data_IF_904706283015
#
_entry.id   IF_904706283015
#
_cell.length_a   1.000
_cell.length_b   1.000
_cell.length_c   1.000
_cell.angle_alpha   90.00
_cell.angle_beta   90.00
_cell.angle_gamma   90.00
#
_symmetry.space_group_name_H-M   'P 1'
#
loop_
_entity.id
_entity.type
_entity.pdbx_description
1 polymer ?
#
# COMPACT_ATOMS: atom_id res chain seq x y z
N UNK A 1 -41.25 -2.51 -17.58
CA UNK A 1 -40.46 -2.29 -17.03
C UNK A 1 -40.83 -0.78 -16.81
N UNK A 2 -40.50 -0.28 -15.93
CA UNK A 2 -40.45 1.21 -14.88
C UNK A 2 -38.71 1.70 -15.55
N UNK A 3 -38.83 3.09 -15.71
CA UNK A 3 -37.52 3.80 -15.59
C UNK A 3 -36.81 3.66 -14.35
N UNK A 4 -35.97 3.91 -14.36
CA UNK A 4 -35.42 4.37 -13.17
C UNK A 4 -34.50 5.98 -12.66
N UNK A 5 -34.59 5.95 -11.63
CA UNK A 5 -34.15 7.58 -11.37
C UNK A 5 -32.73 7.56 -11.83
N UNK A 6 -32.33 8.72 -12.28
CA UNK A 6 -31.12 9.30 -13.36
C UNK A 6 -30.24 10.14 -12.09
N UNK A 7 -28.94 10.23 -12.62
CA UNK A 7 -27.85 10.97 -10.95
C UNK A 7 -27.27 10.31 -10.12
N UNK A 8 -27.97 8.57 -9.96
CA UNK A 8 -27.03 7.36 -9.44
C UNK A 8 -25.68 6.87 -10.34
N UNK A 9 -24.58 7.92 -9.53
CA UNK A 9 -23.59 7.16 -10.04
C UNK A 9 -22.29 6.53 -9.65
N UNK A 10 -21.96 5.94 -10.86
CA UNK A 10 -21.20 4.43 -10.35
C UNK A 10 -19.56 5.37 -10.38
N UNK A 11 -18.93 4.50 -9.60
CA UNK A 11 -17.05 4.52 -9.55
C UNK A 11 -16.82 3.73 -10.83
N UNK A 12 -15.96 4.19 -11.48
CA UNK A 12 -14.78 3.25 -12.70
C UNK A 12 -14.30 2.45 -11.94
N UNK A 13 -13.85 2.18 -11.94
CA UNK A 13 -12.37 0.37 -11.82
C UNK A 13 -11.07 1.11 -11.90
N UNK A 14 -10.36 1.32 -10.59
CA UNK A 14 -8.85 1.75 -11.11
C UNK A 14 -7.87 0.62 -11.93
N UNK A 15 -7.26 0.98 -12.96
CA UNK A 15 -6.24 0.32 -13.69
C UNK A 15 -5.15 -0.77 -12.15
N UNK A 16 -5.48 -1.31 -11.10
CA UNK A 16 -4.75 -1.70 -10.77
C UNK A 16 -4.64 -3.09 -10.79
N UNK A 17 -3.30 -3.93 -10.72
CA UNK A 17 -3.13 -5.33 -10.41
C UNK A 17 -3.08 -5.95 -8.58
N UNK A 18 -4.26 -7.07 -8.79
CA UNK A 18 -4.11 -7.42 -7.52
C UNK A 18 -2.85 -8.09 -7.00
N UNK A 19 -2.19 -7.86 -7.31
CA UNK A 19 -0.92 -8.37 -7.00
C UNK A 19 -0.05 -6.47 -5.89
N UNK A 20 -0.95 -5.67 -6.68
CA UNK A 20 -0.61 -4.51 -5.47
C UNK A 20 -1.13 -4.61 -4.12
N UNK A 21 -1.96 -5.08 -3.64
CA UNK A 21 -3.05 -5.24 -2.12
C UNK A 21 -2.07 -6.33 -1.11
N UNK A 22 -1.47 -7.18 -1.67
CA UNK A 22 -0.82 -7.84 -1.51
C UNK A 22 0.66 -8.02 -1.13
N UNK A 23 1.32 -7.20 -1.86
CA UNK A 23 2.51 -5.73 -1.39
C UNK A 23 2.09 -5.00 -0.77
N UNK A 24 0.88 -4.12 -0.30
CA UNK A 24 0.91 -3.37 0.66
C UNK A 24 0.58 -4.12 1.90
N UNK A 25 -0.32 -5.10 2.00
CA UNK A 25 -0.11 -5.99 3.39
C UNK A 25 0.85 -6.67 3.70
N UNK A 26 1.74 -6.84 3.36
CA UNK A 26 3.24 -8.08 3.42
C UNK A 26 4.45 -6.66 3.53
N UNK A 27 4.80 -6.06 2.46
CA UNK A 27 6.01 -5.29 2.71
C UNK A 27 5.82 -4.42 3.46
N UNK A 28 4.95 -3.67 3.59
CA UNK A 28 4.71 -2.52 4.97
C UNK A 28 4.98 -2.81 6.58
N UNK A 29 4.38 -4.01 6.41
CA UNK A 29 4.60 -4.90 8.07
C UNK A 29 6.41 -4.91 7.75
N UNK A 30 6.83 -5.59 6.96
CA UNK A 30 7.83 -6.44 7.11
C UNK A 30 9.37 -5.12 7.14
N UNK A 31 8.94 -4.23 6.43
CA UNK A 31 9.45 -3.14 6.29
C UNK A 31 9.51 -2.06 7.42
N UNK A 32 8.41 -2.03 8.51
CA UNK A 32 7.72 -1.51 9.89
C UNK A 32 8.65 -2.51 10.69
N UNK A 33 8.89 -3.75 10.56
CA UNK A 33 9.57 -4.96 11.16
C UNK A 33 11.10 -4.69 11.26
N UNK A 34 12.04 -4.65 10.05
CA UNK A 34 13.31 -3.93 9.68
C UNK A 34 13.31 -2.74 10.83
N UNK A 35 12.83 -1.57 10.48
CA UNK A 35 13.21 -0.58 10.95
C UNK A 35 12.73 -1.11 12.54
N UNK A 36 12.03 -1.57 13.50
CA UNK A 36 11.92 -1.71 15.06
C UNK A 36 12.99 -2.75 15.08
N UNK A 37 13.54 -3.53 14.57
CA UNK A 37 15.04 -4.11 14.82
C UNK A 37 15.98 -3.87 14.63
N UNK A 38 16.34 -2.68 13.38
CA UNK A 38 16.96 -1.62 13.44
C UNK A 38 17.55 -0.73 14.86
N UNK A 39 16.66 -0.77 14.88
CA UNK A 39 16.63 0.48 15.89
C UNK A 39 16.91 -0.17 17.15
N UNK A 40 16.24 -1.07 17.28
CA UNK A 40 17.06 -2.47 19.01
C UNK A 40 18.12 -2.57 18.92
N UNK A 41 18.61 -2.91 17.64
CA UNK A 41 19.98 -3.28 17.40
C UNK A 41 20.49 -2.18 17.43
N UNK A 42 20.64 -0.75 17.21
CA UNK A 42 21.34 0.27 17.93
C UNK A 42 21.04 0.87 19.18
N UNK A 43 20.03 0.49 20.13
CA UNK A 43 19.64 0.75 21.15
C UNK A 43 20.64 -0.37 22.43
N UNK A 44 20.24 -1.52 21.82
CA UNK A 44 20.98 -2.54 22.29
C UNK A 44 22.59 -3.04 22.98
N UNK A 45 23.25 -1.49 21.60
CA UNK A 45 24.53 -2.32 21.04
C UNK A 45 25.21 -1.42 22.49
N UNK A 46 26.24 -2.62 23.26
CA UNK A 46 26.65 -1.43 24.66
C UNK A 46 27.72 -1.12 23.83
N UNK A 47 28.13 -1.13 23.38
CA UNK A 47 29.68 0.01 22.70
C UNK A 47 29.00 0.58 21.95
N UNK A 48 27.39 1.11 21.21
CA UNK A 48 27.56 2.68 21.01
C UNK A 48 27.19 3.75 21.68
N UNK A 49 27.05 3.69 22.96
CA UNK A 49 27.00 4.93 23.79
C UNK A 49 28.46 5.14 23.88
N UNK A 50 30.19 4.23 24.06
CA UNK A 50 30.94 4.16 23.81
C UNK A 50 31.74 4.74 22.50
N UNK A 51 30.70 4.60 21.49
CA UNK A 51 31.47 4.93 19.93
C UNK A 51 30.94 6.27 19.78
N UNK A 52 29.99 6.75 20.35
CA UNK A 52 29.31 8.23 20.52
C UNK A 52 30.27 8.55 21.33
N UNK A 53 30.36 8.37 22.41
CA UNK A 53 31.72 9.05 23.45
C UNK A 53 32.94 9.26 22.31
N UNK A 54 33.37 8.67 21.86
CA UNK A 54 34.72 8.89 21.07
C UNK A 54 34.78 9.57 20.09
N UNK A 55 33.79 9.78 19.15
CA UNK A 55 33.34 10.39 18.12
C UNK A 55 33.22 12.19 18.56
N UNK A 56 32.21 12.25 19.84
CA UNK A 56 32.18 13.62 20.64
C UNK A 56 33.18 14.28 20.73
N UNK A 57 34.02 12.88 21.50
CA UNK A 57 35.56 13.83 22.37
C UNK A 57 36.48 14.06 20.97
N UNK A 58 36.92 13.46 20.00
CA UNK A 58 37.65 13.46 19.12
C UNK A 58 37.10 14.95 18.51
N UNK A 59 35.68 15.36 18.18
CA UNK A 59 35.01 16.27 17.66
C UNK A 59 36.04 17.59 18.60
N UNK A 60 35.24 17.38 19.68
CA UNK A 60 35.83 18.82 20.96
C UNK A 60 36.97 18.94 20.87
N UNK A 61 38.24 18.16 20.76
CA UNK A 61 39.29 17.87 20.93
C UNK A 61 39.49 18.86 19.57
N UNK A 62 39.33 18.87 18.26
CA UNK A 62 39.43 18.99 16.99
C UNK A 62 38.87 20.61 17.06
N UNK A 63 37.77 21.35 17.64
CA UNK A 63 37.28 22.68 18.02
C UNK A 63 37.91 23.22 19.38
N UNK A 64 38.79 22.50 20.45
CA UNK A 64 39.80 22.93 21.28
C UNK A 64 41.17 23.23 20.58
N UNK A 65 41.35 22.36 19.45
CA UNK A 65 42.79 22.86 18.73
C UNK A 65 42.40 23.92 17.60
N UNK A 66 40.94 24.55 17.11
CA UNK A 66 40.47 25.57 16.27
C UNK A 66 40.84 26.28 16.65
N UNK A 67 40.62 26.92 18.14
CA UNK A 67 40.17 27.43 18.79
C UNK A 67 41.42 28.16 19.80
N UNK A 68 42.82 28.32 19.15
CA UNK A 68 44.23 28.34 19.58
C UNK A 68 44.59 27.33 20.69
N UNK A 69 44.35 26.80 20.65
CA UNK A 69 44.74 25.20 21.64
C UNK A 69 44.22 25.57 23.47
N UNK A 70 43.84 26.39 23.50
CA UNK A 70 43.25 27.28 24.95
C UNK A 70 41.65 26.25 25.51
N UNK A 71 41.89 25.33 26.65
CA UNK A 71 40.63 25.15 26.57
C UNK A 71 39.63 25.92 27.48
N UNK A 72 38.11 26.45 27.07
CA UNK A 72 37.56 27.11 27.63
C UNK A 72 37.15 26.60 28.43
N UNK A 73 35.94 26.55 30.09
CA UNK A 73 35.40 26.39 30.71
C UNK A 73 34.14 25.18 30.00
N UNK A 74 33.29 25.76 29.19
CA UNK A 74 32.60 24.83 28.83
C UNK A 74 33.25 23.71 27.66
N UNK A 75 34.40 23.93 27.40
CA UNK A 75 35.08 22.90 26.70
C UNK A 75 35.68 21.64 27.58
N UNK A 76 36.08 21.58 28.90
CA UNK A 76 36.63 20.80 30.00
C UNK A 76 34.85 20.59 30.42
N UNK A 77 34.09 20.81 30.75
CA UNK A 77 32.46 20.26 30.62
C UNK A 77 31.92 19.31 29.44
N UNK A 78 31.94 19.97 28.39
CA UNK A 78 31.58 18.65 27.19
C UNK A 78 32.96 17.82 27.39
N UNK A 79 34.01 17.65 27.89
CA UNK A 79 35.15 16.67 27.81
C UNK A 79 34.57 15.74 29.37
N UNK A 80 34.36 15.96 30.16
CA UNK A 80 33.96 15.34 30.86
C UNK A 80 32.96 14.30 30.68
N UNK A 81 31.97 15.09 29.75
CA UNK A 81 30.61 14.25 29.33
C UNK A 81 30.97 13.12 28.37
N UNK A 82 31.96 13.65 27.52
CA UNK A 82 32.03 12.49 26.27
C UNK A 82 33.54 11.80 26.87
N UNK A 83 34.08 12.04 27.55
CA UNK A 83 35.05 10.73 28.49
C UNK A 83 33.79 10.01 29.21
N UNK A 84 33.17 10.40 30.03
CA UNK A 84 32.10 9.10 30.72
C UNK A 84 31.54 8.17 29.98
N UNK A 85 30.82 9.21 28.51
CA UNK A 85 29.91 7.89 28.06
C UNK A 85 30.78 6.88 27.29
N UNK A 86 32.34 7.96 26.68
CA UNK A 86 33.47 7.01 26.10
C UNK A 86 33.59 5.65 27.22
N UNK A 87 33.76 5.36 28.54
CA UNK A 87 34.26 4.77 29.56
C UNK A 87 32.80 3.96 30.01
N UNK A 88 31.47 4.53 29.45
CA UNK A 88 30.50 3.65 29.54
C UNK A 88 29.71 3.47 30.65
N UNK A 89 30.47 5.01 31.64
CA UNK A 89 30.06 4.95 32.85
C UNK A 89 28.54 5.69 33.38
N UNK A 90 27.65 5.64 33.63
CA UNK A 90 25.90 5.82 33.76
C UNK A 90 25.97 6.84 35.14
N UNK A 91 27.02 7.37 35.99
CA UNK A 91 26.70 8.12 37.07
C UNK A 91 26.84 9.74 36.72
N UNK A 92 26.49 10.79 36.64
CA UNK A 92 26.15 11.79 36.70
C UNK A 92 27.11 12.41 36.80
N UNK A 93 28.18 12.32 37.83
CA UNK A 93 29.46 12.99 38.40
C UNK A 93 30.47 11.47 38.65
N UNK A 94 31.27 11.24 37.71
CA UNK A 94 32.25 10.40 37.73
C UNK A 94 33.77 10.35 38.21
N UNK A 95 34.00 9.25 38.91
CA UNK A 95 35.17 9.64 39.96
C UNK A 95 36.32 9.79 39.21
N UNK A 96 37.55 9.80 39.17
CA UNK A 96 38.59 9.55 38.45
C UNK A 96 39.03 8.16 38.57
N UNK A 97 38.87 7.49 40.00
CA UNK A 97 38.72 5.94 40.08
C UNK A 97 37.81 5.21 39.17
N UNK A 98 36.78 6.00 39.06
CA UNK A 98 35.51 4.75 38.11
C UNK A 98 36.04 5.02 36.93
N UNK A 99 36.35 6.58 36.30
CA UNK A 99 36.93 6.11 35.09
C UNK A 99 38.11 5.25 34.79
N UNK A 100 39.23 6.00 35.80
CA UNK A 100 40.67 4.39 35.28
C UNK A 100 40.05 3.10 35.24
N UNK A 101 39.10 2.34 36.11
CA UNK A 101 38.78 1.38 36.30
C UNK A 101 38.13 0.43 35.09
N UNK A 102 37.36 1.97 34.71
CA UNK A 102 36.34 1.35 33.24
C UNK A 102 37.15 1.06 31.88
N UNK A 103 38.35 2.35 32.20
CA UNK A 103 39.58 2.45 30.96
C UNK A 103 40.22 0.90 30.97
N UNK A 104 40.33 0.73 32.09
CA UNK A 104 41.20 -0.88 32.51
C UNK A 104 40.48 -1.59 31.48
N UNK A 105 39.40 -1.92 31.95
CA UNK A 105 38.46 -3.01 31.88
C UNK A 105 38.46 -2.65 29.95
N UNK A 106 38.54 -1.95 29.43
CA UNK A 106 38.02 -1.71 27.82
C UNK A 106 39.80 -1.48 27.37
N UNK A 107 40.55 -1.12 27.67
CA UNK A 107 42.02 -1.54 26.78
C UNK A 107 43.17 -2.39 27.65
N UNK A 108 42.06 -3.37 28.95
CA UNK A 108 43.36 -3.92 29.35
C UNK A 108 44.77 -3.55 30.54
N UNK A 109 45.18 -2.09 29.42
CA UNK A 109 46.30 -1.74 29.35
C UNK A 109 46.51 -0.36 31.06
N UNK A 110 47.33 -0.58 32.22
CA UNK A 110 47.21 -0.02 33.58
C UNK A 110 47.88 1.42 32.93
N UNK A 111 48.98 1.49 32.05
CA UNK A 111 49.46 2.34 31.69
C UNK A 111 48.64 3.67 31.34
N UNK A 112 47.93 3.23 30.47
CA UNK A 112 46.66 3.96 29.69
C UNK A 112 45.39 4.13 30.77
N UNK A 113 45.08 3.47 31.63
CA UNK A 113 44.32 4.03 32.58
C UNK A 113 45.02 4.98 33.87
N UNK A 114 45.79 4.46 34.15
CA UNK A 114 46.65 5.83 34.87
C UNK A 114 46.81 7.42 34.12
N UNK A 115 47.25 7.81 33.64
CA UNK A 115 47.26 8.66 32.33
C UNK A 115 45.87 9.22 32.16
N UNK A 116 44.69 8.85 32.24
CA UNK A 116 43.45 8.97 31.83
C UNK A 116 43.34 9.77 33.59
N UNK A 117 43.46 8.66 34.15
CA UNK A 117 43.20 9.14 36.01
C UNK A 117 43.98 10.61 36.53
N UNK A 118 45.12 10.63 36.11
CA UNK A 118 46.05 12.04 36.00
C UNK A 118 45.34 13.14 35.41
N UNK A 119 45.21 12.86 34.26
CA UNK A 119 44.55 13.72 33.04
C UNK A 119 43.09 14.49 33.79
N UNK A 120 42.36 12.99 33.95
CA UNK A 120 40.83 13.91 34.70
C UNK A 120 41.27 14.53 35.74
N UNK A 121 41.79 14.16 37.17
CA UNK A 121 42.39 14.98 38.00
C UNK A 121 42.88 15.61 37.45
N UNK A 122 43.98 16.73 37.43
CA UNK A 122 44.29 17.74 36.29
C UNK A 122 43.02 18.76 35.93
N UNK A 123 42.14 18.42 35.36
CA UNK A 123 41.18 18.74 34.63
C UNK A 123 40.34 19.11 35.54
N UNK A 124 39.95 18.91 36.50
CA UNK A 124 38.78 18.62 37.47
C UNK A 124 39.28 19.95 38.41
N UNK A 125 40.53 19.56 38.79
CA UNK A 125 41.33 20.94 39.73
C UNK A 125 40.66 21.91 39.04
N UNK A 126 41.50 21.90 37.65
CA UNK A 126 41.33 23.58 36.59
C UNK A 126 39.74 23.74 36.00
N UNK A 127 38.26 23.00 36.51
CA UNK A 127 37.42 23.83 37.04
C UNK A 127 36.81 23.55 38.10
N UNK A 128 37.40 23.06 39.81
CA UNK A 128 36.87 23.55 40.85
C UNK A 128 37.63 23.95 41.60
N UNK A 129 38.66 24.15 41.18
CA UNK A 129 39.72 25.12 42.64
C UNK A 129 39.63 26.41 41.78
N UNK A 130 40.37 27.85 42.53
CA UNK A 130 40.11 28.94 42.23
C UNK A 130 41.46 29.34 41.05
N UNK A 131 42.10 28.29 40.80
CA UNK A 131 43.08 28.03 39.77
C UNK A 131 42.42 27.43 38.51
N UNK A 132 41.46 28.73 37.51
CA UNK A 132 41.35 28.28 36.59
C UNK A 132 41.70 27.45 35.18
N UNK A 133 43.10 27.89 35.24
CA UNK A 133 43.97 27.59 33.90
C UNK A 133 44.32 26.17 33.77
N UNK A 134 43.54 25.01 32.73
CA UNK A 134 44.29 23.97 32.44
C UNK A 134 45.49 24.23 32.04
N UNK A 135 46.54 22.83 32.54
CA UNK A 135 47.81 23.03 31.95
C UNK A 135 47.99 23.41 30.71
N UNK A 136 48.96 23.92 30.10
CA UNK A 136 49.45 23.91 28.84
C UNK A 136 49.53 23.29 27.59
N UNK A 137 50.12 22.04 28.17
CA UNK A 137 50.35 20.73 27.39
C UNK A 137 48.44 19.97 27.45
N UNK A 138 47.73 20.52 28.30
CA UNK A 138 46.68 19.42 28.38
C UNK A 138 45.89 18.55 26.99
N UNK A 139 45.98 20.01 25.98
CA UNK A 139 44.85 19.14 24.68
C UNK A 139 46.01 18.15 24.01
N UNK A 140 47.31 18.36 23.79
CA UNK A 140 48.26 17.69 23.46
C UNK A 140 48.65 15.86 24.39
N UNK A 141 48.02 16.00 25.76
CA UNK A 141 47.69 14.78 26.67
C UNK A 141 46.35 14.40 26.42
N UNK A 142 45.64 15.34 26.13
CA UNK A 142 43.81 14.77 25.68
C UNK A 142 44.39 13.76 24.49
N UNK A 143 44.47 14.55 23.54
CA UNK A 143 44.78 14.05 22.13
C UNK A 143 45.31 12.96 22.23
N UNK A 144 46.53 12.48 23.00
CA UNK A 144 46.86 11.08 22.92
C UNK A 144 46.30 9.76 23.39
N UNK A 145 45.92 10.48 24.67
CA UNK A 145 45.34 9.72 25.43
C UNK A 145 43.98 9.40 24.91
N UNK A 146 43.28 10.20 23.73
CA UNK A 146 41.82 9.94 23.05
C UNK A 146 42.33 9.03 21.79
N UNK A 147 43.33 8.77 21.40
CA UNK A 147 43.98 8.07 20.44
C UNK A 147 44.15 6.39 20.82
N UNK A 148 44.58 6.20 21.90
CA UNK A 148 44.74 5.39 22.29
C UNK A 148 43.29 4.42 22.60
N UNK A 149 42.46 5.06 22.66
CA UNK A 149 41.14 4.06 22.95
C UNK A 149 41.19 3.68 21.57
N UNK A 150 41.03 2.22 21.43
CA UNK A 150 40.27 1.50 20.40
C UNK A 150 39.10 0.84 21.46
N UNK A 151 38.09 1.22 20.05
CA UNK A 151 36.73 0.62 20.79
C UNK A 151 36.55 -0.32 19.91
N UNK A 152 36.02 -1.49 20.08
CA UNK A 152 35.51 -2.70 19.35
C UNK A 152 34.46 -1.78 18.14
N UNK A 153 35.22 -2.46 16.92
CA UNK A 153 34.09 -2.46 15.64
C UNK A 153 32.83 -3.07 15.82
N UNK A 154 31.67 -2.60 15.44
CA UNK A 154 30.51 -2.77 15.61
C UNK A 154 30.41 -4.60 14.76
N UNK A 155 30.82 -5.15 16.45
CA UNK A 155 30.16 -6.18 16.20
C UNK A 155 28.68 -6.78 15.76
N UNK A 156 28.89 -7.28 14.29
CA UNK A 156 26.87 -6.90 14.29
C UNK A 156 26.74 -8.48 14.16
N UNK A 157 26.45 -8.67 15.72
CA UNK A 157 25.75 -9.78 16.14
C UNK A 157 24.14 -9.63 15.29
N UNK A 158 24.15 -10.13 14.25
CA UNK A 158 23.26 -10.82 13.38
C UNK A 158 22.29 -11.99 14.58
N UNK A 159 21.55 -11.88 14.77
CA UNK A 159 21.16 -12.76 16.30
C UNK A 159 20.87 -14.22 15.61
N UNK A 160 21.82 -15.40 15.75
CA UNK A 160 22.02 -16.28 15.19
C UNK A 160 20.70 -17.56 15.02
N UNK A 161 19.49 -16.93 16.02
CA UNK A 161 18.94 -17.91 16.22
C UNK A 161 17.17 -16.94 15.84
N UNK A 162 16.66 -17.67 14.68
CA UNK A 162 15.45 -17.09 14.34
C UNK A 162 14.52 -17.29 14.89
N UNK A 163 14.92 -18.08 15.91
CA UNK A 163 13.35 -18.72 16.71
C UNK A 163 13.71 -17.28 17.82
N UNK A 164 14.40 -16.42 18.33
CA UNK A 164 14.54 -15.35 19.54
C UNK A 164 13.79 -14.23 18.04
N UNK A 165 13.20 -14.51 17.04
CA UNK A 165 12.32 -13.48 16.32
C UNK A 165 10.63 -14.08 15.81
N UNK A 166 10.50 -14.88 16.08
CA UNK A 166 9.04 -16.06 15.79
C UNK A 166 8.01 -15.40 16.84
N UNK A 167 7.43 -14.79 17.42
CA UNK A 167 6.28 -14.60 18.18
C UNK A 167 5.63 -16.43 18.42
N UNK A 168 6.08 -17.11 19.82
CA UNK A 168 5.39 -18.10 19.51
C UNK A 168 3.59 -18.17 19.70
N UNK A 169 2.92 -18.50 19.14
CA UNK A 169 1.09 -18.97 18.74
C UNK A 169 0.60 -17.80 18.06
N UNK A 170 -0.36 -18.89 17.62
CA UNK A 170 -1.04 -17.91 16.11
C UNK A 170 -2.33 -18.18 17.07
N UNK A 171 -3.57 -17.38 16.18
CA UNK A 171 -5.14 -17.91 16.33
C UNK A 171 -5.74 -16.72 16.91
N UNK A 172 -6.48 -16.43 15.65
CA UNK A 172 -8.49 -16.23 15.96
C UNK A 172 -8.65 -14.96 15.77
N UNK A 173 -9.17 -15.10 14.69
CA UNK A 173 -10.54 -14.55 14.29
C UNK A 173 -11.81 -13.16 13.81
N UNK A 174 -12.11 -13.31 12.79
CA UNK A 174 -13.07 -12.99 12.13
C UNK A 174 -14.29 -11.86 13.16
N UNK A 175 -14.61 -10.69 12.30
CA UNK A 175 -15.50 -9.99 12.60
C UNK A 175 -16.37 -9.72 11.27
N UNK A 176 -17.37 -10.07 11.39
CA UNK A 176 -18.25 -8.93 10.10
C UNK A 176 -18.90 -7.60 9.90
N UNK A 177 -18.23 -7.01 8.90
CA UNK A 177 -18.81 -6.42 8.98
C UNK A 177 -19.98 -6.14 7.85
N UNK A 178 -21.50 -5.76 8.56
CA UNK A 178 -22.76 -5.07 7.57
C UNK A 178 -22.47 -3.53 7.08
N UNK A 179 -22.61 -3.32 5.43
CA UNK A 179 -22.92 -2.46 5.32
C UNK A 179 -24.55 -2.08 4.97
N UNK A 180 -25.30 -0.99 5.52
CA UNK A 180 -26.67 -1.04 5.18
C UNK A 180 -26.56 -0.21 3.67
N UNK A 181 -27.97 -0.61 2.92
CA UNK A 181 -27.99 -0.04 2.03
C UNK A 181 -29.38 1.42 1.69
N UNK A 182 -29.35 2.10 1.09
CA UNK A 182 -30.79 2.89 0.81
C UNK A 182 -31.92 2.43 -0.15
N UNK A 183 -33.09 2.37 0.31
CA UNK A 183 -34.26 1.84 -0.28
C UNK A 183 -34.67 2.86 -1.29
N UNK A 184 -35.18 2.74 -2.27
CA UNK A 184 -35.42 3.53 -3.65
C UNK A 184 -36.70 4.11 -3.61
N UNK A 185 -37.25 4.97 -4.39
CA UNK A 185 -38.36 5.70 -4.94
C UNK A 185 -38.70 5.03 -6.09
N UNK A 186 -40.16 5.77 -6.28
CA UNK A 186 -41.30 4.88 -7.80
C UNK A 186 -40.70 5.99 -8.65
N UNK A 187 -41.37 5.84 -9.69
CA UNK A 187 -41.14 6.35 -11.37
C UNK A 187 -42.19 6.27 -12.17
N UNK A 188 -42.44 7.16 -13.14
CA UNK A 188 -43.28 7.02 -13.85
C UNK A 188 -42.74 7.46 -15.92
N UNK A 189 -43.60 6.55 -16.65
CA UNK A 189 -43.46 6.58 -17.90
C UNK A 189 -42.26 6.40 -18.44
N UNK A 190 -41.95 5.38 -19.36
CA UNK A 190 -40.18 4.65 -19.46
C UNK A 190 -40.23 5.64 -21.28
N UNK A 191 -40.98 5.80 -21.79
CA UNK A 191 -40.63 6.85 -23.13
C UNK A 191 -40.47 7.78 -22.83
N UNK A 192 -40.52 8.90 -22.12
CA UNK A 192 -40.28 9.92 -21.59
C UNK A 192 -39.07 10.31 -20.86
N UNK A 193 -38.71 9.10 -20.58
CA UNK A 193 -36.92 8.68 -19.84
C UNK A 193 -35.84 8.51 -21.16
N UNK A 194 -36.76 8.57 -22.12
CA UNK A 194 -35.15 8.21 -23.63
C UNK A 194 -34.12 9.85 -23.21
N UNK A 195 -34.70 10.98 -23.52
CA UNK A 195 -34.16 11.95 -23.68
C UNK A 195 -33.32 12.72 -22.63
N UNK A 196 -34.01 12.88 -20.93
CA UNK A 196 -33.21 12.44 -20.09
C UNK A 196 -31.75 11.66 -20.09
N UNK A 197 -31.83 10.50 -20.34
CA UNK A 197 -31.45 9.45 -19.85
C UNK A 197 -29.97 9.61 -21.11
N UNK A 198 -30.27 10.12 -22.32
CA UNK A 198 -29.01 10.14 -22.99
C UNK A 198 -28.29 11.50 -22.59
N UNK A 199 -29.47 12.55 -22.76
CA UNK A 199 -28.81 13.58 -21.77
C UNK A 199 -27.47 13.06 -20.24
N UNK A 200 -28.25 13.05 -19.43
CA UNK A 200 -27.71 12.52 -18.27
C UNK A 200 -26.50 11.57 -18.74
N UNK A 201 -25.87 10.52 -20.03
CA UNK A 201 -24.60 9.88 -20.40
C UNK A 201 -23.96 11.10 -20.42
N UNK A 202 -24.20 12.14 -21.42
CA UNK A 202 -23.59 13.10 -21.97
C UNK A 202 -22.46 13.53 -21.15
N UNK A 203 -23.79 13.70 -19.95
CA UNK A 203 -22.72 14.50 -18.35
C UNK A 203 -22.46 13.91 -17.56
N UNK A 204 -22.60 12.54 -17.31
CA UNK A 204 -22.21 11.56 -16.78
C UNK A 204 -21.98 9.41 -16.97
N UNK A 205 -21.33 9.45 -18.11
CA UNK A 205 -21.14 7.61 -18.73
C UNK A 205 -21.00 6.84 -17.51
N UNK A 206 -21.11 7.34 -16.12
CA UNK A 206 -21.35 6.34 -15.15
C UNK A 206 -22.65 6.28 -14.30
N UNK A 207 -23.73 7.10 -15.35
CA UNK A 207 -24.85 6.74 -14.58
C UNK A 207 -25.79 5.51 -15.05
N UNK A 208 -25.64 5.06 -14.50
CA UNK A 208 -26.35 3.05 -14.69
C UNK A 208 -27.70 3.41 -14.44
N UNK A 209 -27.89 4.08 -14.60
CA UNK A 209 -29.63 4.53 -14.34
C UNK A 209 -30.27 4.89 -15.86
N UNK A 210 -29.65 5.40 -15.97
CA UNK A 210 -29.38 6.06 -17.39
C UNK A 210 -29.40 4.76 -18.83
N UNK A 211 -28.49 3.96 -18.38
CA UNK A 211 -28.28 3.31 -19.20
C UNK A 211 -29.37 2.06 -19.09
N UNK A 212 -29.87 1.46 -17.51
CA UNK A 212 -30.92 0.91 -17.65
C UNK A 212 -31.74 1.12 -18.10
N UNK A 213 -32.25 2.40 -18.68
CA UNK A 213 -33.68 3.25 -18.76
C UNK A 213 -33.57 2.88 -20.34
N UNK A 214 -32.30 3.29 -21.11
CA UNK A 214 -31.98 3.14 -22.62
C UNK A 214 -31.88 1.83 -22.62
N UNK A 215 -31.57 0.45 -22.21
CA UNK A 215 -31.53 -0.83 -22.24
C UNK A 215 -33.30 -0.89 -22.16
N UNK A 216 -34.10 -0.97 -21.49
CA UNK A 216 -35.11 -1.27 -20.91
C UNK A 216 -36.09 -1.10 -22.43
N UNK A 217 -35.86 -0.27 -22.77
CA UNK A 217 -36.76 1.15 -24.13
C UNK A 217 -36.17 0.05 -25.16
N UNK A 218 -34.37 -0.31 -25.33
CA UNK A 218 -34.42 -0.79 -26.41
C UNK A 218 -34.93 -2.62 -26.55
N UNK A 219 -34.93 -3.19 -25.32
CA UNK A 219 -35.44 -4.29 -25.13
C UNK A 219 -36.75 -4.12 -25.69
N UNK A 220 -38.04 -2.80 -25.51
CA UNK A 220 -39.29 -3.18 -25.42
C UNK A 220 -39.45 -2.80 -27.02
N UNK A 221 -38.61 -1.99 -28.20
CA UNK A 221 -38.44 -2.08 -29.47
C UNK A 221 -37.78 -3.30 -29.90
N UNK A 222 -37.73 -4.00 -29.38
CA UNK A 222 -36.80 -4.95 -30.08
C UNK A 222 -35.48 -5.03 -30.59
N UNK A 223 -34.81 -4.01 -30.29
CA UNK A 223 -33.17 -3.36 -30.33
C UNK A 223 -32.55 -4.47 -29.59
N UNK A 224 -32.34 -5.45 -29.75
CA UNK A 224 -31.45 -6.62 -28.58
C UNK A 224 -30.35 -6.24 -28.74
N UNK A 225 -29.76 -5.68 -29.33
CA UNK A 225 -28.03 -5.41 -29.55
C UNK A 225 -28.05 -4.06 -28.86
N UNK A 226 -28.93 -3.35 -28.51
CA UNK A 226 -28.45 -1.83 -27.82
C UNK A 226 -28.94 -2.07 -26.76
N UNK A 227 -30.03 -3.01 -26.45
CA UNK A 227 -30.39 -3.56 -24.91
C UNK A 227 -29.15 -4.06 -24.38
N UNK A 228 -28.58 -4.81 -24.68
CA UNK A 228 -26.75 -5.85 -24.86
C UNK A 228 -26.55 -4.68 -23.95
N UNK A 229 -25.79 -4.07 -24.62
CA UNK A 229 -24.76 -3.20 -24.54
C UNK A 229 -24.78 -2.31 -23.10
N UNK A 230 -26.19 -1.20 -23.16
CA UNK A 230 -26.68 -0.96 -21.98
C UNK A 230 -27.02 -1.28 -21.05
N UNK A 231 -27.44 -2.59 -21.21
CA UNK A 231 -27.67 -3.54 -19.76
C UNK A 231 -26.41 -4.25 -19.13
N UNK A 232 -25.81 -4.26 -19.78
CA UNK A 232 -24.56 -4.53 -19.63
C UNK A 232 -23.65 -3.52 -18.51
N UNK A 233 -24.00 -2.38 -19.31
CA UNK A 233 -23.07 -0.89 -18.50
C UNK A 233 -24.02 -0.90 -17.34
N UNK A 234 -25.27 -0.93 -17.35
CA UNK A 234 -26.15 -0.57 -16.15
C UNK A 234 -25.89 -1.84 -14.93
N UNK A 235 -25.82 -2.65 -15.00
CA UNK A 235 -25.61 -3.85 -14.53
C UNK A 235 -23.99 -4.41 -14.02
N UNK A 236 -22.73 -4.14 -14.62
CA UNK A 236 -21.55 -4.23 -14.17
C UNK A 236 -21.35 -2.68 -13.33
N UNK A 237 -22.01 -1.53 -13.66
CA UNK A 237 -22.30 -0.10 -12.66
C UNK A 237 -22.70 -0.39 -11.66
N UNK A 238 -23.54 -0.96 -11.45
CA UNK A 238 -24.75 -1.39 -10.45
C UNK A 238 -25.40 -3.00 -10.15
N UNK A 239 -24.35 -3.97 -9.72
CA UNK A 239 -24.89 -5.27 -9.66
C UNK A 239 -26.03 -5.69 -8.67
N UNK A 240 -25.97 -4.94 -7.88
CA UNK A 240 -26.80 -4.81 -6.54
C UNK A 240 -28.59 -4.66 -7.50
N UNK A 241 -28.63 -3.58 -8.16
CA UNK A 241 -29.94 -3.56 -8.93
C UNK A 241 -30.72 -4.94 -10.00
N UNK A 242 -31.98 -4.99 -9.14
CA UNK A 242 -32.57 -6.20 -9.42
C UNK A 242 -33.20 -6.03 -10.92
N UNK A 243 -33.60 -5.13 -11.32
CA UNK A 243 -33.74 -4.46 -12.40
C UNK A 243 -33.34 -4.47 -13.63
N UNK A 244 -31.54 -4.00 -13.14
CA UNK A 244 -30.60 -4.28 -14.50
C UNK A 244 -30.34 -5.16 -14.98
N UNK A 245 -30.23 -6.27 -13.24
CA UNK A 245 -30.18 -7.62 -14.30
C UNK A 245 -31.12 -8.25 -14.79
N UNK A 246 -32.68 -8.33 -14.98
CA UNK A 246 -33.28 -8.91 -15.59
C UNK A 246 -33.30 -8.66 -16.75
N UNK A 247 -33.22 -6.96 -16.57
CA UNK A 247 -33.20 -6.82 -18.56
C UNK A 247 -31.84 -7.32 -18.87
N UNK A 248 -30.79 -7.39 -18.36
CA UNK A 248 -29.58 -8.20 -18.66
C UNK A 248 -29.67 -9.66 -19.33
N UNK A 249 -30.49 -9.92 -18.31
CA UNK A 249 -31.06 -11.74 -18.88
C UNK A 249 -31.80 -11.46 -19.93
N UNK A 250 -32.75 -10.73 -20.21
CA UNK A 250 -33.44 -11.07 -20.88
C UNK A 250 -32.64 -10.55 -22.24
N UNK A 251 -32.29 -9.58 -22.65
CA UNK A 251 -31.45 -8.83 -23.59
C UNK A 251 -30.55 -9.68 -23.95
N UNK A 252 -29.52 -10.44 -23.28
CA UNK A 252 -28.56 -11.54 -23.61
C UNK A 252 -29.82 -13.04 -24.19
N UNK A 253 -30.52 -13.56 -23.80
CA UNK A 253 -31.58 -14.70 -24.50
C UNK A 253 -32.25 -14.04 -25.52
N UNK A 254 -32.55 -12.82 -25.52
CA UNK A 254 -33.37 -12.46 -27.08
C UNK A 254 -32.31 -11.96 -28.14
N UNK A 255 -31.19 -11.43 -27.97
CA UNK A 255 -29.93 -11.35 -29.09
C UNK A 255 -29.17 -12.16 -28.86
N UNK A 256 -29.03 -13.85 -28.69
CA UNK A 256 -28.15 -14.51 -28.93
C UNK A 256 -26.59 -14.90 -28.02
N UNK A 257 -26.80 -13.18 -27.47
CA UNK A 257 -25.24 -13.07 -26.81
C UNK A 257 -24.42 -13.81 -26.06
N UNK A 258 -23.09 -14.23 -25.64
CA UNK A 258 -22.89 -15.48 -25.29
C UNK A 258 -21.78 -15.31 -24.63
N UNK A 259 -21.79 -14.56 -23.85
CA UNK A 259 -20.10 -13.70 -23.26
C UNK A 259 -20.23 -14.54 -21.37
N UNK A 260 -19.36 -15.43 -21.24
CA UNK A 260 -19.27 -16.48 -20.39
C UNK A 260 -19.09 -15.72 -19.04
N UNK A 261 -18.63 -14.49 -18.96
CA UNK A 261 -18.75 -13.82 -17.65
C UNK A 261 -19.58 -13.37 -17.46
N UNK A 262 -20.23 -12.40 -18.13
CA UNK A 262 -21.56 -11.96 -18.01
C UNK A 262 -22.82 -13.25 -17.21
N UNK A 263 -22.32 -14.31 -18.22
CA UNK A 263 -23.43 -15.39 -17.56
C UNK A 263 -23.35 -15.81 -16.32
N UNK A 264 -21.74 -16.10 -15.89
CA UNK A 264 -21.90 -16.26 -15.17
C UNK A 264 -21.78 -15.76 -13.44
N UNK A 265 -21.63 -14.25 -13.91
CA UNK A 265 -22.33 -13.30 -12.70
C UNK A 265 -24.44 -12.77 -12.67
N UNK A 266 -24.59 -13.58 -13.47
CA UNK A 266 -26.10 -13.75 -13.45
C UNK A 266 -26.63 -15.03 -13.11
N UNK A 267 -25.88 -15.85 -12.36
CA UNK A 267 -25.92 -17.48 -12.24
C UNK A 267 -27.00 -16.93 -10.82
N UNK A 268 -27.92 -18.00 -10.74
CA UNK A 268 -28.43 -17.98 -9.04
C UNK A 268 -28.15 -18.53 -8.11
N UNK A 269 -26.54 -19.41 -8.23
CA UNK A 269 -25.83 -20.30 -7.40
C UNK A 269 -25.28 -18.73 -6.42
N UNK A 270 -25.83 -19.11 -5.04
CA UNK A 270 -25.56 -17.90 -4.16
C UNK A 270 -24.61 -17.52 -4.01
N UNK A 271 -23.09 -18.57 -4.18
CA UNK A 271 -21.56 -18.21 -3.74
C UNK A 271 -21.41 -17.42 -4.61
N UNK A 272 -21.97 -17.89 -6.33
CA UNK A 272 -21.77 -17.01 -7.38
C UNK A 272 -22.49 -15.55 -7.27
N UNK A 273 -23.49 -15.74 -6.26
CA UNK A 273 -23.75 -14.41 -6.33
C UNK A 273 -23.01 -13.14 -5.54
N UNK A 274 -22.31 -13.77 -4.74
CA UNK A 274 -21.16 -12.98 -3.59
C UNK A 274 -20.73 -11.42 -4.39
N UNK A 275 -19.94 -12.07 -5.49
CA UNK A 275 -19.72 -11.08 -6.41
C UNK A 275 -20.47 -9.61 -6.64
N UNK A 276 -21.77 -10.23 -6.95
CA UNK A 276 -22.37 -8.79 -7.56
C UNK A 276 -23.27 -8.35 -6.51
N UNK A 277 -22.77 -8.34 -5.04
CA UNK A 277 -23.69 -7.56 -4.09
C UNK A 277 -22.79 -6.04 -3.94
N UNK A 278 -21.94 -6.12 -4.66
CA UNK A 278 -20.85 -4.89 -4.69
C UNK A 278 -20.15 -5.05 -6.46
N UNK A 279 -20.05 -3.43 -6.66
CA UNK A 279 -19.66 -2.99 -7.94
C UNK A 279 -17.95 -3.85 -8.11
N UNK A 280 -17.85 -3.84 -9.25
CA UNK A 280 -15.98 -4.27 -9.40
C UNK A 280 -14.70 -2.85 -8.90
N UNK A 281 -15.11 -1.62 -9.14
CA UNK A 281 -14.58 -0.59 -8.04
C UNK A 281 -15.00 -0.48 -6.76
N UNK A 282 -16.14 -0.76 -6.13
CA UNK A 282 -16.65 -1.39 -5.18
C UNK A 282 -15.79 -2.24 -4.49
N UNK A 283 -15.72 -3.36 -4.95
CA UNK A 283 -14.61 -4.39 -4.29
C UNK A 283 -13.46 -4.21 -4.24
N UNK A 284 -12.61 -3.44 -5.10
CA UNK A 284 -11.16 -2.57 -5.23
C UNK A 284 -11.35 -1.73 -4.25
N UNK A 285 -12.02 -1.03 -3.15
CA UNK A 285 -12.12 -0.33 -2.33
C UNK A 285 -11.87 -0.92 -0.72
N UNK A 286 -12.79 -2.61 -1.04
CA UNK A 286 -12.79 -3.24 0.28
C UNK A 286 -11.53 -3.39 0.49
N UNK A 287 -10.94 -4.22 -1.01
CA UNK A 287 -9.57 -4.43 -0.71
C UNK A 287 -8.38 -3.81 -0.40
N UNK A 288 -8.71 -2.87 -0.81
CA UNK A 288 -7.43 -1.76 -0.66
C UNK A 288 -7.81 -1.33 1.00
N UNK A 289 -9.12 -1.06 1.49
CA UNK A 289 -9.47 -0.75 2.73
C UNK A 289 -8.61 -2.11 3.57
N UNK A 290 -8.73 -3.14 3.01
CA UNK A 290 -8.93 -4.37 4.52
C UNK A 290 -7.36 -4.44 4.12
N UNK A 291 -6.74 -4.44 3.12
CA UNK A 291 -5.48 -4.29 3.07
C UNK A 291 -4.13 -3.42 3.49
N UNK A 292 -5.28 -2.01 3.87
CA UNK A 292 -5.00 -1.18 4.66
C UNK A 292 -4.65 -1.28 6.53
N UNK A 293 -5.91 -1.97 7.03
CA UNK A 293 -6.20 -2.50 8.06
C UNK A 293 -5.36 -3.96 8.40
N UNK A 294 -5.05 -4.19 7.65
CA UNK A 294 -4.49 -5.56 7.82
C UNK A 294 -2.86 -5.12 7.95
N UNK A 295 -1.90 -4.66 7.25
CA UNK A 295 -0.89 -3.92 7.45
C UNK A 295 -0.45 -3.06 8.75
N UNK A 296 -1.69 -2.23 8.78
CA UNK A 296 -1.34 -1.70 10.51
C UNK A 296 -1.58 -2.30 11.36
N UNK A 297 -2.22 -3.36 11.32
CA UNK A 297 -2.63 -4.39 12.58
C UNK A 297 -1.25 -5.50 12.41
N UNK A 298 -0.53 -6.01 11.61
CA UNK A 298 0.19 -6.64 11.24
C UNK A 298 1.37 -5.29 11.65
N UNK A 299 1.48 -4.27 11.76
CA UNK A 299 2.55 -3.20 12.50
C UNK A 299 2.51 -3.21 13.56
N UNK A 300 1.18 -2.98 14.19
CA UNK A 300 1.16 -2.87 15.66
C UNK A 300 1.21 -3.92 16.51
N UNK A 301 1.07 -5.51 15.95
CA UNK A 301 1.56 -6.98 16.20
C UNK A 301 2.85 -6.44 16.51
N UNK A 302 3.83 -6.10 15.25
CA UNK A 302 5.31 -6.27 15.37
C UNK A 302 5.90 -5.50 16.55
N UNK A 303 5.05 -4.23 16.32
CA UNK A 303 5.93 -2.83 17.73
C UNK A 303 5.61 -3.38 18.69
N UNK A 304 4.91 -4.58 19.26
CA UNK A 304 4.63 -5.01 20.91
C UNK A 304 6.15 -5.59 20.85
N UNK A 305 6.26 -6.28 20.21
CA UNK A 305 7.62 -7.18 20.36
C UNK A 305 8.93 -6.16 20.84
N UNK A 306 8.40 -4.93 20.54
CA UNK A 306 9.56 -3.62 20.85
C UNK A 306 9.51 -3.01 21.79
N UNK A 307 8.10 -2.75 22.59
CA UNK A 307 7.49 -1.78 22.89
C UNK A 307 6.45 -2.68 24.59
N UNK A 308 6.81 -2.40 25.48
CA UNK A 308 5.37 -3.30 26.51
C UNK A 308 4.11 -2.94 26.02
N UNK A 309 3.66 -2.78 24.80
CA UNK A 309 1.86 -2.10 24.84
C UNK A 309 1.10 -3.94 24.55
N UNK A 310 0.12 -3.94 25.06
CA UNK A 310 -0.58 -5.51 24.83
C UNK A 310 -1.75 -4.45 24.02
N UNK A 311 -1.79 -5.51 22.58
CA UNK A 311 -2.91 -5.31 22.24
C UNK A 311 -3.37 -6.52 22.16
N UNK A 312 -4.86 -6.58 23.10
CA UNK A 312 -5.76 -7.73 23.20
C UNK A 312 -6.71 -7.41 21.65
N UNK A 313 -6.95 -8.53 21.05
CA UNK A 313 -7.09 -9.01 19.83
C UNK A 313 -6.88 -8.60 18.38
N UNK A 314 -5.51 -8.11 18.19
CA UNK A 314 -4.97 -8.01 17.33
C UNK A 314 -4.46 -9.37 16.30
N UNK A 315 -4.55 -10.72 16.87
CA UNK A 315 -4.90 -11.84 15.83
C UNK A 315 -6.09 -11.67 15.32
N UNK A 316 -7.12 -11.76 15.75
CA UNK A 316 -8.73 -11.21 15.52
C UNK A 316 -8.59 -10.59 14.09
N UNK A 317 -8.12 -9.40 14.27
CA UNK A 317 -8.69 -7.99 13.43
C UNK A 317 -7.69 -8.80 12.68
N UNK A 318 -6.58 -9.40 12.28
CA UNK A 318 -5.47 -9.35 11.27
C UNK A 318 -6.09 -10.68 10.43
N UNK A 319 -6.88 -11.53 11.33
CA UNK A 319 -7.69 -12.88 10.60
C UNK A 319 -8.65 -12.36 9.90
N UNK A 320 -9.55 -11.41 10.48
CA UNK A 320 -11.10 -10.66 9.52
C UNK A 320 -10.67 -9.85 8.75
N UNK A 321 -9.85 -9.51 8.31
CA UNK A 321 -8.85 -8.42 7.33
C UNK A 321 -8.51 -9.06 6.77
N UNK A 322 -7.51 -10.24 6.71
CA UNK A 322 -7.19 -11.04 5.62
C UNK A 322 -8.37 -12.04 4.85
N UNK A 323 -9.27 -12.21 5.43
CA UNK A 323 -10.84 -12.94 5.16
C UNK A 323 -11.40 -11.97 4.55
N UNK A 324 -11.67 -10.86 4.90
CA UNK A 324 -12.27 -10.04 3.90
C UNK A 324 -11.55 -9.31 2.52
N UNK A 325 -10.25 -9.24 2.70
CA UNK A 325 -8.99 -9.19 1.47
C UNK A 325 -9.12 -10.27 0.67
N UNK A 326 -9.73 -11.34 1.02
CA UNK A 326 -9.47 -12.69 0.15
C UNK A 326 -10.24 -12.62 -0.37
N UNK A 327 -12.25 -12.41 -0.05
CA UNK A 327 -13.11 -12.40 -0.32
C UNK A 327 -13.54 -11.10 -1.15
N UNK A 328 -12.69 -9.95 -1.23
CA UNK A 328 -13.03 -8.93 -2.11
C UNK A 328 -12.20 -8.87 -3.42
N UNK A 329 -10.59 -9.44 -3.20
CA UNK A 329 -10.15 -9.87 -4.25
C UNK A 329 -10.78 -11.12 -4.92
N UNK A 330 -11.37 -11.85 -4.86
CA UNK A 330 -12.03 -13.80 -5.43
C UNK A 330 -12.93 -12.67 -6.03
N UNK A 331 -13.94 -11.60 -5.51
CA UNK A 331 -15.19 -11.16 -5.80
C UNK A 331 -14.66 -10.33 -7.23
N UNK A 332 -13.62 -9.41 -6.96
CA UNK A 332 -13.22 -8.64 -7.80
C UNK A 332 -12.91 -9.20 -9.44
N UNK A 333 -11.92 -9.79 -8.99
CA UNK A 333 -11.34 -11.42 -9.72
C UNK A 333 -12.76 -11.74 -10.83
N UNK A 334 -14.22 -12.37 -9.81
CA UNK A 334 -15.04 -12.50 -10.79
C UNK A 334 -15.18 -11.87 -12.06
N UNK A 335 -15.24 -10.50 -12.21
CA UNK A 335 -15.57 -9.54 -13.35
C UNK A 335 -14.74 -9.80 -14.63
N UNK A 336 -13.90 -10.74 -14.15
CA UNK A 336 -13.01 -10.99 -15.12
C UNK A 336 -12.45 -9.49 -16.16
N UNK A 337 -12.45 -9.14 -17.32
CA UNK A 337 -12.14 -8.46 -17.83
C UNK A 337 -13.23 -7.36 -17.51
N UNK A 338 -14.00 -7.23 -17.32
CA UNK A 338 -15.12 -5.96 -17.06
C UNK A 338 -14.94 -5.48 -15.51
N UNK A 339 -14.17 -5.99 -15.00
CA UNK A 339 -12.80 -4.96 -13.73
C UNK A 339 -12.00 -4.37 -14.05
N UNK A 340 -11.73 -3.85 -15.18
CA UNK A 340 -10.65 -2.95 -16.10
C UNK A 340 -11.24 -1.28 -16.48
N UNK A 341 -10.89 -0.25 -16.44
CA UNK A 341 -11.17 0.80 -16.42
C UNK A 341 -11.68 0.87 -18.33
N UNK A 342 -10.71 0.35 -19.21
CA UNK A 342 -10.68 0.20 -20.55
C UNK A 342 -11.77 -0.92 -20.75
N UNK A 343 -12.65 -1.44 -19.92
CA UNK A 343 -13.76 -2.39 -20.54
C UNK A 343 -14.57 -1.76 -21.55
N UNK A 344 -14.88 -2.89 -22.44
CA UNK A 344 -16.25 -2.11 -23.53
C UNK A 344 -16.77 -3.04 -23.73
N UNK A 345 -17.73 -3.15 -24.27
CA UNK A 345 -18.99 -4.05 -25.24
C UNK A 345 -19.33 -3.77 -26.51
N UNK A 346 -19.53 -4.91 -26.99
CA UNK A 346 -19.50 -4.80 -28.95
C UNK A 346 -21.30 -4.76 -28.81
N UNK A 347 -21.45 -3.94 -28.83
CA UNK A 347 -23.02 -3.18 -29.53
C UNK A 347 -23.48 -3.80 -30.85
N UNK A 348 -22.60 -4.71 -31.71
CA UNK A 348 -23.28 -5.63 -33.04
C UNK A 348 -22.37 -6.82 -33.36
N UNK A 349 -22.21 -7.52 -33.82
CA UNK A 349 -21.66 -8.38 -34.38
C UNK A 349 -20.46 -7.90 -35.40
N UNK A 350 -19.32 -8.16 -34.92
CA UNK A 350 -18.11 -8.02 -36.09
C UNK A 350 -17.18 -8.63 -36.30
N UNK A 351 -16.50 -8.63 -37.22
CA UNK A 351 -15.07 -9.11 -37.82
C UNK A 351 -13.89 -8.65 -37.32
N UNK A 352 -13.48 -8.90 -36.59
CA UNK A 352 -12.25 -8.52 -35.96
C UNK A 352 -11.05 -8.91 -36.87
N UNK A 353 -10.04 -7.94 -37.26
CA UNK A 353 -9.42 -7.61 -38.17
C UNK A 353 -8.02 -7.66 -37.81
N UNK A 354 -6.61 -8.05 -38.11
CA UNK A 354 -4.93 -8.62 -37.69
C UNK A 354 -5.01 -6.98 -38.11
N UNK A 355 -5.02 -6.46 -38.89
CA UNK A 355 -4.72 -5.06 -39.38
C UNK A 355 -5.82 -3.95 -39.13
N UNK A 356 -5.39 -2.17 -38.96
CA UNK A 356 -6.76 -1.26 -39.25
C UNK A 356 -7.13 -1.08 -40.36
N UNK A 357 -7.30 -1.89 -41.63
CA UNK A 357 -7.41 -2.23 -43.13
C UNK A 357 -8.81 -2.50 -43.52
N UNK A 358 -9.89 -2.30 -44.11
CA UNK A 358 -11.30 -2.35 -45.03
C UNK A 358 -10.56 -3.88 -45.68
N UNK A 359 -9.36 -3.72 -46.27
CA UNK A 359 -8.87 -4.72 -47.06
C UNK A 359 -8.40 -5.73 -47.45
N UNK A 360 -8.60 -6.53 -45.79
CA UNK A 360 -8.29 -7.91 -44.92
C UNK A 360 -9.45 -8.69 -45.79
N UNK A 361 -8.75 -9.59 -46.50
CA UNK A 361 -9.05 -11.23 -46.68
C UNK A 361 -10.35 -12.05 -45.76
N UNK A 362 -11.20 -12.20 -45.72
CA UNK A 362 -12.61 -13.19 -44.94
C UNK A 362 -11.11 -13.88 -44.32
N UNK A 363 -10.46 -14.66 -44.58
CA UNK A 363 -9.53 -15.69 -43.81
C UNK A 363 -9.03 -15.64 -42.41
N UNK A 364 -8.65 -14.10 -42.71
CA UNK A 364 -7.91 -13.33 -41.66
C UNK A 364 -8.55 -12.71 -40.30
N UNK A 365 -9.96 -13.10 -40.54
CA UNK A 365 -10.71 -11.91 -39.91
C UNK A 365 -11.69 -13.28 -38.65
N UNK A 366 -11.69 -12.98 -37.53
CA UNK A 366 -12.35 -13.89 -36.40
C UNK A 366 -13.62 -13.27 -36.27
N UNK A 367 -14.71 -14.14 -36.07
CA UNK A 367 -16.12 -13.37 -36.02
C UNK A 367 -16.26 -12.98 -34.61
N UNK A 368 -16.72 -11.98 -34.09
CA UNK A 368 -16.84 -11.95 -32.66
C UNK A 368 -18.42 -11.18 -32.59
N UNK A 369 -18.84 -11.95 -31.63
CA UNK A 369 -20.59 -11.59 -31.44
C UNK A 369 -20.86 -10.33 -30.93
N UNK A 370 -21.94 -9.74 -30.82
CA UNK A 370 -22.30 -8.67 -30.29
C UNK A 370 -22.43 -8.97 -28.77
N UNK A 371 -22.25 -8.11 -27.38
CA UNK A 371 -22.81 -7.94 -26.13
C UNK A 371 -21.40 -8.64 -25.49
N UNK A 372 -20.14 -9.17 -26.52
CA UNK A 372 -19.01 -9.69 -25.96
C UNK A 372 -18.09 -8.52 -25.02
N UNK A 373 -17.72 -8.86 -24.00
CA UNK A 373 -16.80 -8.11 -23.44
C UNK A 373 -15.62 -7.81 -23.82
N UNK A 374 -14.99 -6.38 -24.01
CA UNK A 374 -13.53 -6.41 -24.69
C UNK A 374 -12.92 -5.58 -24.14
N UNK A 375 -11.14 -5.27 -23.98
CA UNK A 375 -10.97 -4.58 -23.24
C UNK A 375 -10.47 -3.52 -24.36
N UNK A 376 -10.59 -2.50 -24.47
CA UNK A 376 -9.95 -1.15 -25.64
C UNK A 376 -8.20 -1.05 -25.42
N UNK A 377 -7.89 -1.13 -26.33
CA UNK A 377 -6.40 -0.58 -26.53
C UNK A 377 -5.72 0.37 -27.19
N UNK A 378 -5.33 0.77 -28.60
CA UNK A 378 -5.28 1.98 -29.23
C UNK A 378 -6.24 2.61 -30.15
N UNK A 379 -6.14 3.33 -30.45
CA UNK A 379 -7.15 4.16 -31.29
C UNK A 379 -6.53 4.47 -32.71
N UNK A 380 -7.30 4.25 -34.01
CA UNK A 380 -6.18 4.68 -35.17
C UNK A 380 -7.23 4.99 -36.14
N UNK A 381 -7.54 6.04 -36.41
CA UNK A 381 -7.70 6.59 -37.57
C UNK A 381 -9.36 5.72 -38.30
N UNK A 382 -10.20 6.14 -36.65
CA UNK A 382 -12.10 5.44 -36.68
C UNK A 382 -11.91 4.24 -36.06
N UNK A 383 -11.10 3.34 -36.13
CA UNK A 383 -10.13 1.83 -35.46
C UNK A 383 -10.37 1.82 -34.27
N UNK A 384 -10.71 0.77 -33.15
CA UNK A 384 -10.11 0.29 -31.94
C UNK A 384 -9.80 -0.85 -31.70
N UNK A 385 -8.63 -0.75 -31.26
CA UNK A 385 -7.82 -1.88 -31.09
C UNK A 385 -8.27 -2.56 -29.42
N UNK A 386 -9.05 -3.93 -29.72
CA UNK A 386 -9.49 -4.72 -28.68
C UNK A 386 -8.57 -6.10 -28.37
N UNK A 387 -8.46 -6.46 -27.44
CA UNK A 387 -8.28 -7.54 -26.53
C UNK A 387 -9.54 -8.62 -25.89
N UNK A 388 -9.65 -9.80 -26.35
CA UNK A 388 -10.68 -10.90 -26.13
C UNK A 388 -9.98 -11.89 -25.42
N UNK A 389 -10.59 -11.99 -23.97
CA UNK A 389 -9.97 -12.82 -23.15
C UNK A 389 -8.62 -12.98 -22.84
N UNK A 390 -7.80 -12.06 -22.91
CA UNK A 390 -6.20 -11.92 -22.80
C UNK A 390 -5.43 -12.42 -23.25
N UNK A 391 -5.89 -12.72 -24.82
CA UNK A 391 -4.95 -13.61 -25.62
C UNK A 391 -4.90 -12.98 -27.13
N UNK A 392 -6.34 -12.73 -27.83
CA UNK A 392 -6.31 -12.71 -28.95
C UNK A 392 -6.29 -10.80 -28.98
N UNK A 393 -5.44 -10.20 -29.99
CA UNK A 393 -5.71 -8.77 -29.74
C UNK A 393 -6.27 -8.60 -31.44
N UNK A 394 -6.71 -8.03 -31.96
CA UNK A 394 -7.21 -6.95 -33.24
C UNK A 394 -8.47 -5.53 -33.10
N UNK A 395 -8.23 -5.59 -34.52
CA UNK A 395 -8.83 -4.06 -34.79
C UNK A 395 -10.15 -4.64 -35.19
N UNK A 396 -11.46 -3.47 -34.21
CA UNK A 396 -12.91 -3.43 -35.24
C UNK A 396 -13.14 -1.91 -35.17
N UNK A 397 -13.97 -1.58 -36.13
CA UNK A 397 -14.86 0.02 -36.02
C UNK A 397 -14.93 0.37 -34.61
N UNK A 398 -14.71 1.84 -34.27
CA UNK A 398 -14.82 2.31 -33.16
C UNK A 398 -16.85 2.24 -32.82
N UNK A 399 -17.47 2.47 -33.83
CA UNK A 399 -18.86 2.73 -33.87
C UNK A 399 -19.50 1.40 -33.31
N UNK A 400 -18.54 -0.11 -33.78
CA UNK A 400 -19.15 -1.31 -32.94
C UNK A 400 -18.83 -1.51 -31.65
N UNK A 401 -17.94 -0.35 -30.71
CA UNK A 401 -18.07 -0.98 -29.54
C UNK A 401 -18.47 0.41 -28.63
N UNK A 402 -18.78 -0.04 -27.48
CA UNK A 402 -19.42 0.64 -26.58
C UNK A 402 -18.73 0.94 -24.97
N UNK A 403 -17.94 1.90 -24.41
CA UNK A 403 -17.37 1.88 -23.18
C UNK A 403 -18.54 1.30 -21.74
N UNK A 404 -18.06 0.57 -21.33
CA UNK A 404 -18.63 0.16 -19.84
C UNK A 404 -18.10 1.11 -19.11
N UNK A 405 -17.67 2.07 -19.07
CA UNK A 405 -17.23 3.19 -17.76
C UNK A 405 -16.68 4.54 -18.51
N UNK A 406 -16.72 5.19 -17.85
CA UNK A 406 -16.36 7.03 -18.38
C UNK A 406 -15.03 6.79 -18.48
N UNK A 407 -14.37 7.11 -19.22
CA UNK A 407 -13.07 7.44 -20.23
C UNK A 407 -12.30 8.22 -18.77
N UNK A 408 -11.37 7.97 -18.14
CA UNK A 408 -10.37 9.11 -17.67
C UNK A 408 -9.50 9.76 -18.51
N UNK A 409 -10.33 10.79 -19.30
CA UNK A 409 -8.92 11.48 -20.10
C UNK A 409 -7.88 12.27 -19.24
#
# INVERSE_FOLDING_TARGET
MEPLPLGEISSTPLAFSPTWFVVIALVLPAIAWLAFAWRRALVQDPNHTRRTGIRELRRLLASVRRSQGTPQPRHLHAWFRAVAKTCGVRVSTPTGAQISQSLHLITGDANVSSRWRELWGATERSVFSADTTPPGDWLERASSAAERIEIPKRVRKVPNRMADWLPSTALTALVVLACGFPAGVRADALSDALEPSTQALESNWNDWGAHYNIAALGAANGEWNTAVAHAAAAFLQNPSSAPARDVLRLALEKSGASDPNLKRLLSDVWYERIPTYISAAGWQRVALVAAGVLAVTLILMVSTLYVPIRIRGGFALAGLSTAVLITALVSWNAYGIANQPSAAVLVRAVDMSPAPTDLVTRQETSPIAAGTVVLTRRTFLGWQQIEVNHETLGWVRRNAIMPLYASRT
#
